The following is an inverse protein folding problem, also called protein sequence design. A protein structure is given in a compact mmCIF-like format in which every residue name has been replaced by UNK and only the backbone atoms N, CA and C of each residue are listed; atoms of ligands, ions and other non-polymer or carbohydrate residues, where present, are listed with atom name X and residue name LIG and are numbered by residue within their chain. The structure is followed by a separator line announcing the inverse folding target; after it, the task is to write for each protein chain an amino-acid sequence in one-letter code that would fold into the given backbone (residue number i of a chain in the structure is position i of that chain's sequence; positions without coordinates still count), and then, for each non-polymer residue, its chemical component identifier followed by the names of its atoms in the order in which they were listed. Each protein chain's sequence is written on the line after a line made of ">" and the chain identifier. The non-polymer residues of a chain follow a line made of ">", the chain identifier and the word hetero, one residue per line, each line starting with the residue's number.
data_IF_034485263408
#
_entry.id   IF_034485263408
#
_cell.length_a   1.000
_cell.length_b   1.000
_cell.length_c   1.000
_cell.angle_alpha   90.00
_cell.angle_beta   90.00
_cell.angle_gamma   90.00
#
_symmetry.space_group_name_H-M   'P 1'
#
loop_
_entity.id
_entity.type
_entity.pdbx_description
1 polymer ?
#
# COMPACT_ATOMS: atom_id res chain seq x y z
N UNK A 1 -20.14 9.80 -3.68
CA UNK A 1 -20.33 8.25 -4.66
C UNK A 1 -19.38 8.48 -5.85
N UNK A 2 -18.79 9.16 -6.63
CA UNK A 2 -18.27 9.36 -7.49
C UNK A 2 -17.29 9.81 -7.48
N UNK A 3 -17.02 10.99 -6.65
CA UNK A 3 -15.30 10.69 -5.80
C UNK A 3 -14.62 9.68 -5.15
N UNK A 4 -15.71 8.30 -4.69
CA UNK A 4 -14.76 7.45 -3.72
C UNK A 4 -14.84 6.30 -4.77
N UNK A 5 -15.14 6.55 -5.70
CA UNK A 5 -14.89 5.48 -7.12
C UNK A 5 -13.40 6.07 -7.74
N UNK A 6 -13.42 7.63 -7.86
CA UNK A 6 -12.45 8.02 -8.61
C UNK A 6 -10.90 7.72 -8.12
N UNK A 7 -11.30 7.70 -6.13
CA UNK A 7 -9.58 7.36 -5.75
C UNK A 7 -9.68 6.05 -5.54
N UNK A 8 -10.62 5.40 -5.60
CA UNK A 8 -10.48 3.90 -5.15
C UNK A 8 -9.76 3.50 -6.88
N UNK A 9 -10.27 4.08 -7.84
CA UNK A 9 -9.21 3.48 -9.36
C UNK A 9 -8.33 3.83 -9.23
N UNK A 10 -7.50 5.20 -8.87
CA UNK A 10 -6.01 5.99 -8.86
C UNK A 10 -5.53 5.23 -8.24
N UNK A 11 -6.30 4.64 -6.54
CA UNK A 11 -5.79 4.09 -5.54
C UNK A 11 -5.23 2.33 -5.92
N UNK A 12 -5.98 2.00 -6.96
CA UNK A 12 -5.98 0.31 -7.70
C UNK A 12 -4.51 0.52 -8.28
N UNK A 13 -4.29 1.60 -9.42
CA UNK A 13 -3.22 1.64 -10.30
C UNK A 13 -1.94 1.72 -9.41
N UNK A 14 -1.65 3.12 -8.66
CA UNK A 14 -0.76 3.48 -7.43
C UNK A 14 -0.39 1.97 -6.94
N UNK A 15 -1.02 1.70 -5.95
CA UNK A 15 -0.34 0.28 -5.47
C UNK A 15 -0.16 -1.13 -6.30
N UNK A 16 -0.76 -1.06 -7.61
CA UNK A 16 -0.09 -2.20 -8.90
C UNK A 16 1.31 -1.23 -9.03
N UNK A 17 1.65 0.21 -9.33
CA UNK A 17 3.03 0.98 -9.42
C UNK A 17 3.55 0.18 -8.25
N UNK A 18 3.32 0.85 -6.91
CA UNK A 18 4.28 0.43 -5.76
C UNK A 18 4.66 -0.93 -5.64
N UNK A 19 3.62 -2.01 -5.80
CA UNK A 19 4.09 -2.89 -5.46
C UNK A 19 5.08 -3.70 -6.45
N UNK A 20 4.47 -3.37 -7.69
CA UNK A 20 5.46 -3.71 -9.03
C UNK A 20 6.96 -3.22 -9.09
N UNK A 21 7.48 -2.06 -8.36
CA UNK A 21 8.24 -1.10 -8.41
C UNK A 21 9.26 -2.17 -6.96
N UNK A 22 8.62 -2.06 -6.05
CA UNK A 22 9.52 -3.07 -4.78
C UNK A 22 9.72 -3.82 -5.39
N UNK A 23 8.73 -5.15 -6.05
CA UNK A 23 9.48 -6.48 -6.06
C UNK A 23 10.65 -5.51 -7.36
N UNK A 24 10.49 -5.07 -8.31
CA UNK A 24 11.89 -5.04 -9.03
C UNK A 24 13.33 -4.58 -8.62
N UNK A 25 13.05 -3.44 -7.19
CA UNK A 25 13.87 -3.10 -6.64
C UNK A 25 14.30 -4.19 -5.64
N UNK A 26 14.04 -5.22 -5.17
CA UNK A 26 14.71 -6.38 -3.89
C UNK A 26 15.13 -7.02 -5.32
N UNK A 27 14.44 -7.73 -6.74
CA UNK A 27 15.41 -8.57 -7.67
C UNK A 27 16.22 -7.42 -8.02
N UNK A 28 16.75 -6.20 -8.67
CA UNK A 28 17.87 -5.47 -8.69
C UNK A 28 18.72 -5.13 -7.75
N UNK A 29 18.27 -5.26 -6.75
CA UNK A 29 19.71 -5.61 -5.75
C UNK A 29 20.29 -6.40 -5.61
N UNK A 30 19.77 -7.81 -5.84
CA UNK A 30 20.34 -9.05 -6.43
C UNK A 30 21.55 -8.87 -7.18
N UNK A 31 21.66 -7.90 -8.03
CA UNK A 31 22.11 -8.13 -9.09
C UNK A 31 23.53 -7.21 -9.20
N UNK A 32 24.46 -6.85 -9.75
CA UNK A 32 25.79 -6.13 -9.74
C UNK A 32 25.21 -4.72 -10.28
N UNK A 33 24.64 -4.03 -10.55
CA UNK A 33 23.84 -3.12 -11.86
C UNK A 33 23.58 -1.93 -10.37
N UNK A 34 24.46 -1.21 -9.77
CA UNK A 34 23.90 -0.29 -8.99
C UNK A 34 23.20 1.12 -10.09
N UNK A 35 22.78 1.65 -11.27
CA UNK A 35 22.61 2.65 -11.69
C UNK A 35 20.87 1.77 -11.93
N UNK A 36 20.87 0.12 -12.30
CA UNK A 36 19.79 -0.26 -12.35
C UNK A 36 18.58 0.00 -11.12
N UNK A 37 19.53 -0.47 -9.91
CA UNK A 37 18.71 -0.33 -8.35
C UNK A 37 18.25 0.68 -8.00
N UNK A 38 19.30 1.93 -8.23
CA UNK A 38 19.21 3.40 -8.32
C UNK A 38 17.86 3.60 -9.04
N UNK A 39 18.02 3.13 -9.78
CA UNK A 39 16.52 3.69 -10.87
C UNK A 39 15.34 3.23 -10.06
N UNK A 40 15.22 2.09 -9.77
CA UNK A 40 14.31 1.23 -9.26
C UNK A 40 13.95 1.67 -7.93
N UNK A 41 15.09 2.12 -7.00
CA UNK A 41 14.50 2.59 -5.79
C UNK A 41 13.97 4.39 -5.48
N UNK A 42 14.42 4.90 -6.59
CA UNK A 42 13.90 6.71 -6.99
C UNK A 42 12.57 6.49 -7.64
N UNK A 43 12.30 4.94 -8.46
CA UNK A 43 10.77 4.64 -8.71
C UNK A 43 10.01 4.79 -7.84
N UNK A 44 10.26 3.20 -6.99
CA UNK A 44 9.24 3.09 -5.94
C UNK A 44 9.11 3.82 -4.71
N UNK A 45 9.96 4.75 -4.37
CA UNK A 45 9.97 5.82 -3.49
C UNK A 45 8.63 6.71 -4.09
N UNK A 46 9.23 6.95 -5.33
CA UNK A 46 7.90 8.37 -5.81
C UNK A 46 6.43 7.28 -6.09
N UNK A 47 6.34 6.27 -5.98
CA UNK A 47 5.22 5.40 -6.54
C UNK A 47 4.89 5.25 -5.42
N UNK A 48 5.42 5.17 -4.36
CA UNK A 48 4.89 4.60 -2.77
C UNK A 48 4.37 6.29 -2.56
N UNK A 49 5.28 7.17 -2.27
CA UNK A 49 4.93 8.41 -1.78
C UNK A 49 3.36 8.61 -2.31
N UNK A 50 2.95 8.61 -3.54
CA UNK A 50 1.68 8.66 -4.05
C UNK A 50 0.66 8.10 -3.84
N UNK A 51 1.13 6.95 -3.37
CA UNK A 51 -0.02 5.60 -2.97
C UNK A 51 0.01 5.87 -1.68
N UNK A 52 0.99 6.44 -0.81
CA UNK A 52 0.43 6.69 0.67
C UNK A 52 -0.19 7.74 0.58
N UNK A 53 -0.36 8.92 -0.06
CA UNK A 53 -1.29 10.14 -0.35
C UNK A 53 -3.11 9.56 -0.93
N UNK A 54 -2.45 8.89 -1.63
CA UNK A 54 -4.28 8.45 -2.36
C UNK A 54 -5.09 7.11 -1.06
N UNK A 55 -3.94 7.01 -0.43
CA UNK A 55 -4.34 5.66 1.07
C UNK A 55 -4.71 7.06 1.90
N UNK A 56 -4.64 8.31 2.33
CA UNK A 56 -4.78 8.96 3.29
C UNK A 56 -5.76 9.45 2.81
N UNK A 57 -6.24 10.00 1.43
CA UNK A 57 -7.54 10.30 0.65
C UNK A 57 -8.48 9.41 0.87
N UNK A 58 -8.58 7.91 0.25
CA UNK A 58 -9.29 6.75 0.57
C UNK A 58 -9.49 6.53 2.10
N UNK A 59 -9.02 6.67 3.25
CA UNK A 59 -9.01 7.01 4.55
C UNK A 59 -10.04 8.43 4.62
N UNK A 60 -9.48 8.91 4.04
CA UNK A 60 -10.68 10.32 4.76
C UNK A 60 -12.30 10.28 4.53
N UNK A 61 -12.06 9.35 3.05
CA UNK A 61 -13.72 8.94 2.57
C UNK A 61 -14.56 7.97 3.46
N UNK A 62 -13.29 7.40 4.49
CA UNK A 62 -13.92 6.19 4.93
C UNK A 62 -13.95 6.63 6.67
N UNK A 63 -13.83 8.22 6.79
CA UNK A 63 -13.48 8.15 8.25
C UNK A 63 -14.86 7.62 9.26
N UNK A 64 -16.10 7.46 8.95
CA UNK A 64 -16.92 7.24 9.36
C UNK A 64 -16.82 5.16 10.07
N UNK A 65 -15.65 4.83 9.29
CA UNK A 65 -15.76 3.16 9.74
C UNK A 65 -14.54 3.66 10.51
N UNK A 66 -13.73 3.83 10.80
CA UNK A 66 -12.74 4.16 11.56
C UNK A 66 -13.21 4.79 13.21
N UNK A 67 -14.23 6.11 13.13
CA UNK A 67 -14.76 6.63 14.12
C UNK A 67 -15.89 5.54 14.43
N UNK A 68 -16.69 4.93 14.01
CA UNK A 68 -16.88 3.99 14.42
C UNK A 68 -16.50 2.38 15.17
N UNK A 69 -15.00 2.09 14.95
CA UNK A 69 -14.35 0.73 14.99
C UNK A 69 -13.65 1.49 16.63
N UNK A 70 -13.22 2.89 16.04
CA UNK A 70 -12.76 3.38 17.66
C UNK A 70 -13.48 3.05 18.96
N UNK A 71 -14.96 3.59 18.34
CA UNK A 71 -16.14 4.30 19.51
C UNK A 71 -17.11 2.77 20.03
N UNK A 72 -16.67 1.82 19.11
CA UNK A 72 -17.89 0.90 19.58
C UNK A 72 -16.84 -0.81 19.25
N UNK A 73 -15.74 -0.70 19.11
CA UNK A 73 -15.20 -1.67 18.40
C UNK A 73 -14.87 -2.36 17.20
N UNK A 74 -14.58 -3.38 16.65
CA UNK A 74 -14.74 -3.60 15.77
C UNK A 74 -16.13 -4.95 14.78
N UNK A 75 -16.92 -5.76 16.31
CA UNK A 75 -18.02 -5.71 16.08
C UNK A 75 -17.78 -6.63 14.43
N UNK A 76 -19.28 -6.58 13.71
CA UNK A 76 -19.31 -6.93 12.47
C UNK A 76 -18.60 -6.58 11.16
N UNK A 77 -17.82 -5.86 11.61
CA UNK A 77 -16.45 -4.38 10.53
C UNK A 77 -15.75 -5.54 10.24
N UNK A 78 -14.96 -5.53 8.95
CA UNK A 78 -14.09 -6.15 8.48
C UNK A 78 -12.68 -6.44 8.92
N UNK A 79 -12.23 -7.58 9.83
CA UNK A 79 -11.30 -7.57 10.26
C UNK A 79 -10.10 -7.56 9.78
N UNK A 80 -10.52 -8.07 7.98
CA UNK A 80 -9.36 -8.08 6.74
C UNK A 80 -8.63 -6.26 6.61
N UNK A 81 -10.02 -5.18 6.81
CA UNK A 81 -9.24 -4.39 6.85
C UNK A 81 -8.39 -3.66 7.47
N UNK A 82 -9.00 -3.78 9.25
CA UNK A 82 -8.44 -3.49 10.53
C UNK A 82 -6.70 -3.80 10.33
N UNK A 83 -6.57 -5.45 10.02
CA UNK A 83 -5.25 -5.87 9.94
C UNK A 83 -4.22 -5.12 8.93
N UNK A 84 -5.30 -4.83 7.87
CA UNK A 84 -4.62 -3.89 6.55
C UNK A 84 -3.61 -2.60 6.74
N UNK A 85 -4.48 -1.80 7.76
CA UNK A 85 -4.76 -0.30 8.28
C UNK A 85 -3.58 -0.72 9.07
N UNK A 86 -3.23 -1.13 10.08
CA UNK A 86 -1.88 -1.83 10.58
C UNK A 86 -0.78 -1.78 10.10
N UNK A 87 -1.03 -3.17 9.14
CA UNK A 87 0.38 -3.40 8.44
C UNK A 87 0.68 -2.46 7.68
N UNK A 88 -0.42 -1.86 6.79
CA UNK A 88 -0.23 -0.66 5.67
C UNK A 88 0.46 0.44 6.71
N UNK A 89 0.01 1.11 8.05
CA UNK A 89 0.80 2.06 8.43
C UNK A 89 2.78 1.11 9.26
N UNK A 90 2.47 0.40 9.63
CA UNK A 90 4.01 -0.24 9.50
C UNK A 90 5.08 -0.02 8.25
N UNK A 91 4.30 -0.57 7.35
CA UNK A 91 5.13 -0.56 5.70
C UNK A 91 5.07 0.72 5.22
N UNK A 92 4.51 1.68 6.26
CA UNK A 92 4.57 3.38 5.38
C UNK A 92 5.88 3.58 6.41
N UNK A 93 5.88 3.36 7.91
CA UNK A 93 7.28 3.90 8.93
C UNK A 93 8.23 3.54 8.47
N UNK A 94 8.32 2.24 7.98
CA UNK A 94 9.50 1.57 7.93
C UNK A 94 10.10 2.35 6.30
N UNK A 95 9.01 2.54 5.42
CA UNK A 95 9.28 3.13 3.99
C UNK A 95 10.51 4.11 4.71
N UNK A 96 9.55 5.26 5.07
CA UNK A 96 9.93 6.64 5.52
C UNK A 96 11.30 6.64 6.67
N UNK A 97 11.82 5.65 7.83
CA UNK A 97 13.29 5.34 7.62
C UNK A 97 13.94 4.86 7.25
N UNK A 98 13.37 3.88 6.07
CA UNK A 98 14.68 4.14 4.94
C UNK A 98 15.42 4.98 3.93
N UNK A 99 14.19 5.88 4.00
CA UNK A 99 15.05 7.03 3.21
C UNK A 99 16.05 7.86 4.11
N UNK A 100 16.47 7.40 5.35
CA UNK A 100 17.88 7.75 6.10
C UNK A 100 19.06 6.50 6.39
N UNK A 101 18.75 5.37 5.78
CA UNK A 101 19.32 4.67 5.97
C UNK A 101 20.69 4.39 4.80
N UNK A 102 21.96 4.43 4.79
CA UNK A 102 22.44 4.28 4.00
C UNK A 102 22.94 2.81 3.54
N UNK A 103 22.87 2.74 2.54
CA UNK A 103 24.12 1.35 2.17
C UNK A 103 22.42 0.68 1.99
N UNK A 104 22.85 -1.17 1.51
CA UNK A 104 21.91 -2.39 0.84
C UNK A 104 21.73 -3.00 2.07
N UNK A 105 21.31 -4.18 2.17
CA UNK A 105 21.17 -4.83 3.33
C UNK A 105 20.72 -5.25 4.77
N UNK A 106 20.23 -3.18 4.98
CA UNK A 106 19.55 -3.27 6.25
C UNK A 106 18.54 -4.13 7.09
N UNK A 107 18.50 -4.36 7.84
CA UNK A 107 17.87 -5.05 8.79
C UNK A 107 16.22 -4.67 8.67
N UNK A 108 16.36 -3.30 8.66
CA UNK A 108 14.98 -2.37 8.37
C UNK A 108 13.93 -2.57 7.23
N UNK A 109 15.06 -2.55 6.14
CA UNK A 109 15.01 -2.99 4.68
C UNK A 109 14.61 -4.53 4.33
N UNK A 110 15.11 -5.64 5.12
CA UNK A 110 14.29 -6.70 5.41
C UNK A 110 13.24 -6.62 5.82
N UNK A 111 12.99 -6.26 6.99
CA UNK A 111 11.66 -5.75 7.49
C UNK A 111 10.46 -5.21 6.86
N UNK A 112 10.93 -4.22 6.02
CA UNK A 112 10.01 -3.09 5.14
C UNK A 112 9.68 -4.35 4.02
N UNK A 113 10.32 -5.15 3.23
CA UNK A 113 10.32 -6.03 1.95
C UNK A 113 8.91 -7.07 2.70
N UNK A 114 9.15 -7.78 3.79
CA UNK A 114 8.51 -8.82 4.39
C UNK A 114 7.16 -8.26 5.02
N UNK A 115 6.88 -6.82 5.44
CA UNK A 115 5.64 -6.25 5.37
C UNK A 115 5.19 -5.66 4.42
N UNK A 116 5.86 -5.60 3.51
CA UNK A 116 5.62 -5.16 2.13
C UNK A 116 4.56 -6.46 1.44
N UNK A 117 5.42 -7.83 1.35
CA UNK A 117 4.62 -8.48 0.51
C UNK A 117 3.39 -8.73 1.18
N UNK A 118 3.31 -9.08 2.77
CA UNK A 118 2.03 -9.15 3.66
C UNK A 118 0.79 -8.56 3.07
N UNK A 119 1.56 -6.74 2.57
CA UNK A 119 0.61 -5.86 2.75
C UNK A 119 0.11 -5.82 1.07
N UNK A 120 0.90 -6.27 0.09
CA UNK A 120 0.31 -6.82 -1.20
C UNK A 120 -0.45 -7.86 -0.68
N UNK A 121 -0.26 -9.09 -0.41
CA UNK A 121 -1.79 -10.24 -0.16
C UNK A 121 -2.65 -9.65 0.49
N UNK A 122 -2.51 -8.53 1.35
CA UNK A 122 -3.68 -8.30 2.31
C UNK A 122 -4.58 -7.13 1.23
N UNK A 123 -4.42 -6.52 0.51
CA UNK A 123 -4.59 -5.70 -0.36
C UNK A 123 -5.35 -6.10 -1.44
N UNK A 124 -4.60 -7.06 -2.03
CA UNK A 124 -5.56 -8.24 -2.83
C UNK A 124 -6.91 -8.61 -2.34
N UNK A 125 -6.71 -9.25 -1.65
CA UNK A 125 -7.61 -9.37 -0.26
C UNK A 125 -8.64 -8.85 0.31
N UNK A 126 -8.31 -7.54 -0.05
CA UNK A 126 -9.56 -6.28 0.28
C UNK A 126 -10.01 -6.22 -1.40
N UNK A 127 -9.29 -6.16 -2.07
CA UNK A 127 -9.85 -5.00 -3.26
C UNK A 127 -10.62 -6.73 -3.95
N UNK A 128 -10.10 -8.12 -3.84
CA UNK A 128 -10.99 -9.02 -4.33
C UNK A 128 -12.43 -9.16 -3.37
N UNK A 129 -12.92 -9.00 -2.26
CA UNK A 129 -13.75 -8.95 -1.41
C UNK A 129 -14.81 -7.11 -1.89
N UNK A 130 -13.85 -6.33 -2.57
CA UNK A 130 -14.75 -5.46 -2.64
C UNK A 130 -14.94 -5.27 -4.52
N UNK A 131 -14.78 -6.12 -5.28
CA UNK A 131 -15.03 -6.22 -6.90
C UNK A 131 -15.98 -6.26 -6.87
N UNK A 132 -17.15 -7.06 -6.42
CA UNK A 132 -18.58 -6.89 -6.91
C UNK A 132 -19.16 -5.13 -6.82
N UNK A 133 -18.42 -4.63 -5.82
CA UNK A 133 -18.76 -3.34 -5.86
C UNK A 133 -18.31 -1.93 -7.17
N UNK A 134 -17.35 -2.34 -7.35
CA UNK A 134 -16.64 -2.06 -8.14
C UNK A 134 -16.75 -2.42 -10.01
N UNK A 135 -17.19 -3.68 -10.24
CA UNK A 135 -18.19 -3.66 -11.23
C UNK A 135 -18.92 -3.49 -11.57
N UNK A 136 -19.92 -3.16 -10.35
CA UNK A 136 -21.60 -2.92 -10.78
C UNK A 136 -21.44 -1.17 -11.44
N UNK A 137 -20.95 -0.61 -11.05
CA UNK A 137 -20.91 0.82 -11.77
C UNK A 137 -20.23 0.80 -13.05
N UNK A 138 -19.11 -0.01 -13.66
CA UNK A 138 -18.74 -0.11 -14.74
C UNK A 138 -19.76 -0.67 -15.95
N UNK A 139 -21.27 -1.13 -15.35
CA UNK A 139 -22.05 -1.69 -16.20
C UNK A 139 -23.14 -0.27 -16.28
N UNK A 140 -23.18 0.91 -15.36
CA UNK A 140 -23.54 1.68 -15.69
C UNK A 140 -23.75 3.07 -16.03
#
# INVERSE_FOLDING_TARGET
>A
MKKIFVIDWILFFVFVLSAFSGIGLHIAGHGNNHELWHNWAVFHVLGSFLFLITVIFHITTHRGWYKGAVRNGLGKKSKITAVLSVVFFLVSVTGIILLGVNGTNSDTGLLHYKIGIATIILCIGHILKRTHLLCKFLKQ
#
